data_IF_279326178784
#
_entry.id   IF_279326178784
#
_cell.length_a   1.000
_cell.length_b   1.000
_cell.length_c   1.000
_cell.angle_alpha   90.00
_cell.angle_beta   90.00
_cell.angle_gamma   90.00
#
_symmetry.space_group_name_H-M   'P 1'
#
loop_
_entity.id
_entity.type
_entity.pdbx_description
1 polymer ?
#
# COMPACT_ATOMS: atom_id res chain seq x y z
N UNK A 1 11.86 -27.93 -7.45
CA UNK A 1 11.85 -27.32 -5.85
C UNK A 1 11.68 -25.85 -6.35
N UNK A 2 12.45 -25.26 -6.43
CA UNK A 2 12.82 -23.66 -6.76
C UNK A 2 11.71 -23.11 -7.95
N UNK A 3 12.13 -23.60 -8.96
CA UNK A 3 10.84 -23.02 -9.84
C UNK A 3 9.49 -22.99 -9.69
N UNK A 4 8.98 -24.17 -8.92
CA UNK A 4 7.76 -24.74 -8.57
C UNK A 4 7.20 -23.74 -7.56
N UNK A 5 7.88 -22.98 -6.69
CA UNK A 5 7.55 -22.27 -5.15
C UNK A 5 7.36 -20.88 -5.75
N UNK A 6 8.63 -20.61 -6.93
CA UNK A 6 8.07 -18.99 -7.13
C UNK A 6 7.41 -18.90 -8.21
N UNK A 7 6.41 -20.09 -9.20
CA UNK A 7 5.72 -19.50 -10.34
C UNK A 7 4.16 -19.85 -9.03
N UNK A 8 3.89 -20.57 -7.92
CA UNK A 8 3.06 -20.24 -7.07
C UNK A 8 3.24 -19.14 -6.31
N UNK A 9 4.36 -18.66 -5.63
CA UNK A 9 4.35 -17.02 -5.31
C UNK A 9 3.88 -16.32 -6.59
N UNK A 10 4.66 -16.03 -7.50
CA UNK A 10 4.25 -15.21 -9.21
C UNK A 10 2.31 -15.46 -8.62
N UNK A 11 1.59 -16.44 -9.20
CA UNK A 11 0.55 -16.66 -9.28
C UNK A 11 -0.17 -16.55 -8.18
N UNK A 12 -0.10 -16.68 -7.08
CA UNK A 12 -0.42 -16.03 -5.60
C UNK A 12 -0.81 -14.39 -5.80
N UNK A 13 0.34 -14.14 -5.91
CA UNK A 13 0.66 -12.67 -5.96
C UNK A 13 -0.28 -11.71 -7.37
N UNK A 14 -0.22 -12.14 -8.42
CA UNK A 14 -1.18 -11.90 -9.47
C UNK A 14 -2.49 -11.83 -9.13
N UNK A 15 -3.06 -13.18 -8.21
CA UNK A 15 -4.50 -13.72 -7.94
C UNK A 15 -4.93 -12.58 -6.62
N UNK A 16 -4.12 -12.23 -5.83
CA UNK A 16 -3.83 -10.90 -5.08
C UNK A 16 -4.07 -9.89 -5.95
N UNK A 17 -3.63 -9.47 -6.52
CA UNK A 17 -3.54 -8.10 -7.13
C UNK A 17 -4.74 -7.61 -8.00
N UNK A 18 -5.32 -8.79 -8.63
CA UNK A 18 -6.34 -8.95 -9.19
C UNK A 18 -7.41 -8.94 -8.79
N UNK A 19 -8.05 -9.73 -6.96
CA UNK A 19 -9.01 -9.04 -5.93
C UNK A 19 -8.60 -8.28 -5.41
N UNK A 20 -7.52 -7.23 -4.91
CA UNK A 20 -6.98 -6.06 -4.23
C UNK A 20 -7.99 -5.14 -5.43
N UNK A 21 -7.33 -5.18 -7.01
CA UNK A 21 -8.17 -4.29 -8.01
C UNK A 21 -9.56 -4.34 -7.87
N UNK A 22 -10.19 -5.36 -7.73
CA UNK A 22 -12.11 -5.84 -7.37
C UNK A 22 -12.42 -4.77 -6.15
N UNK A 23 -11.69 -4.87 -5.12
CA UNK A 23 -12.29 -4.52 -3.91
C UNK A 23 -11.85 -2.80 -3.70
N UNK A 24 -11.08 -2.40 -4.78
CA UNK A 24 -10.77 -0.85 -4.33
C UNK A 24 -11.22 -0.33 -5.07
N UNK A 25 -11.78 -0.52 -7.01
CA UNK A 25 -12.64 -0.02 -7.50
C UNK A 25 -14.03 -0.22 -6.89
N UNK A 26 -14.32 -1.35 -5.58
CA UNK A 26 -16.35 -1.49 -5.44
C UNK A 26 -16.03 -0.19 -3.82
N UNK A 27 -15.14 -0.31 -3.50
CA UNK A 27 -14.96 0.56 -2.38
C UNK A 27 -13.68 1.91 -1.80
N UNK A 28 -13.03 1.72 -2.45
CA UNK A 28 -12.31 3.15 -2.43
C UNK A 28 -12.27 3.97 -3.52
N UNK A 29 -12.24 3.66 -4.56
CA UNK A 29 -12.32 4.15 -5.87
C UNK A 29 -13.07 5.32 -5.76
N UNK A 30 -14.68 5.36 -5.12
CA UNK A 30 -15.83 5.88 -5.27
C UNK A 30 -15.71 6.59 -3.90
N UNK A 31 -14.71 6.82 -3.11
CA UNK A 31 -14.57 7.73 -2.13
C UNK A 31 -13.27 8.94 -2.63
N UNK A 32 -12.26 8.84 -3.74
CA UNK A 32 -11.43 8.89 -3.96
C UNK A 32 -12.14 10.05 -5.16
N UNK A 33 -13.21 9.58 -6.00
CA UNK A 33 -14.23 10.43 -6.71
C UNK A 33 -14.91 11.54 -6.22
N UNK A 34 -15.12 11.03 -4.94
CA UNK A 34 -16.49 11.87 -4.52
C UNK A 34 -15.28 13.11 -3.53
N UNK A 35 -13.75 12.71 -2.83
CA UNK A 35 -12.61 13.39 -2.53
C UNK A 35 -12.28 14.67 -3.25
N UNK A 36 -12.03 14.25 -4.78
CA UNK A 36 -11.56 14.93 -6.12
C UNK A 36 -12.28 16.53 -6.41
N UNK A 37 -13.55 16.09 -6.02
CA UNK A 37 -15.20 17.53 -6.08
C UNK A 37 -14.16 18.10 -5.43
N UNK A 38 -14.10 18.06 -3.85
CA UNK A 38 -13.87 18.98 -2.60
C UNK A 38 -12.40 19.68 -3.50
N UNK A 39 -11.77 19.06 -4.05
CA UNK A 39 -10.05 19.60 -4.55
C UNK A 39 -10.77 20.94 -5.95
N UNK A 40 -11.51 20.72 -6.74
CA UNK A 40 -12.02 21.42 -7.73
C UNK A 40 -13.06 22.62 -7.14
N UNK A 41 -13.39 22.52 -6.11
CA UNK A 41 -14.43 23.71 -5.76
C UNK A 41 -13.36 24.27 -4.65
N UNK A 42 -12.64 24.10 -4.40
CA UNK A 42 -11.69 24.90 -3.09
C UNK A 42 -10.73 25.88 -4.47
N UNK A 43 -10.49 25.23 -5.87
CA UNK A 43 -9.92 25.99 -6.98
C UNK A 43 -10.45 27.01 -7.11
N UNK A 44 -12.07 26.98 -6.94
CA UNK A 44 -12.54 28.65 -7.48
C UNK A 44 -12.32 29.96 -6.61
N UNK A 45 -11.47 29.73 -5.94
CA UNK A 45 -10.83 31.36 -5.48
C UNK A 45 -9.63 32.38 -6.11
N UNK A 46 -8.83 31.34 -7.20
CA UNK A 46 -7.85 31.24 -7.66
C UNK A 46 -7.90 31.41 -9.15
N UNK A 47 -8.13 31.96 -10.16
CA UNK A 47 -8.75 31.97 -11.75
C UNK A 47 -7.02 31.44 -12.18
N UNK A 48 -6.94 29.58 -11.94
CA UNK A 48 -6.59 28.36 -13.08
C UNK A 48 -8.34 28.32 -13.69
N UNK A 49 -8.69 28.97 -14.70
CA UNK A 49 -9.71 28.19 -15.34
C UNK A 49 -8.87 27.86 -16.66
N UNK A 50 -9.11 26.25 -16.58
CA UNK A 50 -9.41 25.33 -18.04
C UNK A 50 -10.16 26.27 -19.02
N UNK A 51 -9.83 27.09 -19.28
CA UNK A 51 -10.27 27.23 -20.63
C UNK A 51 -9.70 27.44 -21.49
N UNK A 52 -9.83 26.63 -23.00
CA UNK A 52 -9.58 26.78 -24.24
C UNK A 52 -9.81 28.16 -25.08
N UNK A 53 -9.47 28.97 -25.17
CA UNK A 53 -10.19 30.79 -25.58
C UNK A 53 -8.75 31.00 -25.53
N UNK A 54 -9.12 31.47 -27.14
CA UNK A 54 -8.13 32.97 -27.83
C UNK A 54 -7.63 34.32 -27.67
N UNK A 55 -6.38 34.48 -27.67
CA UNK A 55 -6.09 36.10 -27.62
C UNK A 55 -5.60 37.00 -26.53
N UNK A 56 -4.77 37.68 -25.74
CA UNK A 56 -3.55 38.42 -26.74
C UNK A 56 -2.64 38.98 -25.83
N UNK A 57 -1.54 39.58 -27.05
CA UNK A 57 -0.22 40.12 -26.39
C UNK A 57 0.07 41.27 -25.60
N UNK A 58 1.09 40.77 -24.48
CA UNK A 58 2.07 41.89 -24.66
C UNK A 58 3.42 41.63 -23.78
N UNK A 59 4.79 41.28 -24.41
CA UNK A 59 5.78 41.64 -24.37
C UNK A 59 6.61 40.82 -22.50
N UNK A 60 7.58 40.70 -22.88
CA UNK A 60 8.65 40.53 -22.67
C UNK A 60 9.92 39.59 -22.65
N UNK A 61 10.41 39.25 -23.54
CA UNK A 61 11.26 37.76 -24.13
C UNK A 61 12.51 37.20 -22.89
N UNK A 62 11.47 36.09 -22.53
CA UNK A 62 13.54 35.31 -22.24
C UNK A 62 13.01 33.93 -22.58
N UNK A 63 13.97 32.92 -23.21
CA UNK A 63 14.26 31.48 -24.10
C UNK A 63 13.47 30.90 -22.62
N UNK A 64 12.64 30.84 -22.60
CA UNK A 64 11.43 29.69 -22.12
C UNK A 64 11.02 28.48 -22.72
N UNK A 65 12.14 28.16 -23.11
CA UNK A 65 11.50 26.78 -24.44
C UNK A 65 11.69 25.26 -22.92
N UNK A 66 11.24 25.44 -22.10
CA UNK A 66 10.38 24.42 -21.33
C UNK A 66 9.21 24.31 -20.62
N UNK A 67 8.16 23.90 -21.56
CA UNK A 67 6.83 23.58 -21.36
C UNK A 67 6.60 22.99 -19.96
N UNK A 68 6.40 22.73 -18.87
CA UNK A 68 6.07 22.45 -17.80
C UNK A 68 5.63 21.05 -18.35
N UNK A 69 6.23 19.72 -18.57
CA UNK A 69 5.91 18.70 -18.60
C UNK A 69 4.61 18.41 -17.87
N UNK A 70 3.30 18.60 -18.59
CA UNK A 70 2.54 17.95 -17.90
C UNK A 70 2.71 16.37 -17.88
N UNK A 71 2.71 15.91 -16.10
CA UNK A 71 3.22 14.74 -15.88
C UNK A 71 2.59 13.56 -16.72
N UNK A 72 2.22 12.63 -17.67
CA UNK A 72 1.10 12.01 -18.07
C UNK A 72 0.54 11.38 -16.75
N UNK A 73 -0.65 11.66 -17.27
CA UNK A 73 -1.80 10.51 -15.79
C UNK A 73 -2.86 9.54 -17.04
N UNK A 74 -3.03 9.00 -16.14
CA UNK A 74 -4.18 7.98 -17.13
C UNK A 74 -5.92 8.72 -17.14
N UNK A 75 -6.23 8.23 -18.44
CA UNK A 75 -7.53 9.24 -18.12
C UNK A 75 -8.77 8.42 -17.40
N UNK A 76 -9.46 8.84 -17.25
CA UNK A 76 -10.86 8.65 -15.70
C UNK A 76 -10.65 7.08 -16.74
N UNK A 77 -11.59 6.38 -15.87
CA UNK A 77 -12.70 5.25 -16.17
C UNK A 77 -11.89 4.25 -16.59
N UNK A 78 -11.94 3.71 -18.03
CA UNK A 78 -10.74 2.26 -18.45
C UNK A 78 -9.69 2.72 -18.51
N UNK A 79 -9.02 3.45 -18.30
CA UNK A 79 -8.01 3.61 -18.59
C UNK A 79 -7.08 3.45 -17.44
N UNK A 80 -7.42 4.48 -16.42
CA UNK A 80 -7.21 4.47 -14.82
C UNK A 80 -7.01 3.09 -14.32
N UNK A 81 -8.32 2.70 -14.93
CA UNK A 81 -8.98 1.47 -13.78
C UNK A 81 -7.83 0.11 -14.28
N UNK A 82 -7.32 0.11 -15.57
CA UNK A 82 -6.87 -0.95 -16.02
C UNK A 82 -5.03 -0.71 -15.44
N UNK A 83 -4.41 0.52 -15.89
CA UNK A 83 -3.06 1.04 -14.65
C UNK A 83 -3.16 0.81 -13.28
N UNK A 84 -4.11 1.36 -12.94
CA UNK A 84 -4.80 0.56 -11.04
C UNK A 84 -4.12 -0.62 -11.16
N UNK A 85 -5.15 -1.79 -12.31
CA UNK A 85 -4.97 -3.16 -11.90
C UNK A 85 -3.83 -3.82 -12.19
N UNK A 86 -3.23 -3.25 -13.06
CA UNK A 86 -1.71 -4.07 -13.46
C UNK A 86 -0.46 -3.53 -12.26
N UNK A 87 -0.70 -2.44 -12.17
CA UNK A 87 -0.33 -1.66 -10.71
C UNK A 87 -0.57 -2.50 -9.31
N UNK A 88 -1.88 -2.98 -8.80
CA UNK A 88 -2.08 -4.04 -7.75
C UNK A 88 -1.34 -5.50 -8.42
N UNK A 89 -1.35 -5.91 -9.87
CA UNK A 89 -0.80 -7.04 -9.93
C UNK A 89 0.85 -7.33 -9.59
N UNK A 90 1.60 -5.76 -9.81
CA UNK A 90 3.04 -6.23 -9.74
C UNK A 90 2.60 -6.01 -8.24
N UNK A 91 2.17 -5.10 -7.44
CA UNK A 91 2.67 -5.01 -6.28
C UNK A 91 2.19 -6.34 -5.33
N UNK A 92 1.07 -7.00 -5.92
CA UNK A 92 0.76 -8.12 -5.56
C UNK A 92 1.86 -9.46 -5.57
N UNK A 93 2.34 -9.47 -7.35
CA UNK A 93 3.59 -10.13 -6.79
C UNK A 93 4.87 -10.32 -6.17
N UNK A 94 5.18 -8.96 -6.10
CA UNK A 94 6.29 -8.06 -5.11
C UNK A 94 6.23 -8.97 -3.64
N UNK A 95 4.88 -8.43 -3.07
CA UNK A 95 4.36 -8.79 -1.60
C UNK A 95 4.53 -10.31 -1.66
N UNK A 96 4.06 -10.77 -2.21
CA UNK A 96 4.05 -12.43 -2.76
C UNK A 96 5.92 -13.01 -2.41
N UNK A 97 6.49 -12.49 -3.19
CA UNK A 97 7.87 -12.75 -3.33
C UNK A 97 8.92 -12.42 -2.11
N UNK A 98 8.38 -11.48 -1.62
CA UNK A 98 8.86 -11.15 -0.44
C UNK A 98 8.56 -12.16 0.93
N UNK A 99 7.44 -12.46 1.51
CA UNK A 99 6.84 -13.25 1.94
C UNK A 99 6.90 -14.75 1.64
N UNK A 100 7.22 -15.18 0.10
CA UNK A 100 8.20 -16.32 0.19
C UNK A 100 9.58 -16.43 0.55
N UNK A 101 10.34 -15.15 0.19
CA UNK A 101 11.29 -15.44 0.33
C UNK A 101 11.94 -15.63 2.46
N UNK A 102 11.13 -14.53 2.72
CA UNK A 102 10.81 -14.53 4.40
C UNK A 102 10.41 -16.21 4.94
N UNK A 103 9.35 -16.70 4.89
CA UNK A 103 9.44 -17.87 5.05
C UNK A 103 10.38 -18.66 4.66
N UNK A 104 11.25 -19.03 3.57
CA UNK A 104 12.40 -19.88 2.78
C UNK A 104 13.98 -19.34 3.84
N UNK A 105 14.07 -18.04 4.34
CA UNK A 105 14.93 -17.74 4.91
C UNK A 105 14.54 -18.21 6.50
N UNK A 106 13.61 -18.79 6.94
CA UNK A 106 13.50 -18.43 8.10
C UNK A 106 12.72 -20.09 8.36
N UNK A 107 13.27 -20.82 7.11
CA UNK A 107 13.02 -22.24 7.05
C UNK A 107 11.65 -22.82 7.62
N UNK A 108 10.66 -22.04 7.22
CA UNK A 108 9.09 -22.79 7.82
C UNK A 108 8.47 -23.79 7.00
N UNK A 109 7.32 -24.17 7.33
CA UNK A 109 6.58 -24.62 6.06
C UNK A 109 5.35 -23.74 6.04
N UNK A 110 4.71 -23.95 4.79
CA UNK A 110 3.41 -23.04 5.10
C UNK A 110 2.34 -24.18 4.51
N UNK A 111 1.45 -23.90 4.95
CA UNK A 111 0.38 -24.58 4.65
C UNK A 111 -0.64 -23.32 5.03
N UNK A 112 -1.79 -23.44 4.15
CA UNK A 112 -3.29 -22.71 4.07
C UNK A 112 -3.21 -22.05 5.78
N UNK A 113 -3.17 -22.57 6.91
CA UNK A 113 -3.77 -22.08 7.95
C UNK A 113 -2.21 -20.97 8.12
N UNK A 114 -1.51 -21.13 8.77
CA UNK A 114 -0.47 -20.66 8.28
C UNK A 114 0.27 -19.33 7.50
N UNK A 115 -0.64 -19.98 5.96
CA UNK A 115 -0.28 -18.59 4.97
C UNK A 115 -1.02 -17.59 5.53
N UNK A 116 -2.65 -17.86 5.70
CA UNK A 116 -2.90 -16.67 6.53
C UNK A 116 -2.19 -16.04 7.86
N UNK A 117 -1.72 -16.61 8.60
CA UNK A 117 -1.20 -15.84 9.24
C UNK A 117 0.21 -15.40 9.10
N UNK A 118 0.99 -15.90 7.86
CA UNK A 118 1.96 -14.61 7.34
C UNK A 118 1.24 -13.62 6.44
N UNK A 119 0.37 -13.83 5.97
CA UNK A 119 -0.55 -12.61 5.49
C UNK A 119 -0.76 -11.39 6.33
N UNK A 120 -1.38 -11.96 7.81
CA UNK A 120 -1.73 -11.06 8.94
C UNK A 120 -0.60 -10.69 9.34
N UNK A 121 0.49 -11.16 9.41
CA UNK A 121 1.51 -10.42 9.76
C UNK A 121 2.27 -9.51 9.11
N UNK A 122 2.42 -10.00 7.47
CA UNK A 122 2.14 -9.03 6.45
C UNK A 122 1.69 -7.53 6.41
N UNK A 123 0.01 -7.74 6.60
CA UNK A 123 -0.59 -6.58 6.78
C UNK A 123 -0.17 -5.96 8.25
N UNK A 124 0.56 -6.48 9.54
CA UNK A 124 0.33 -5.89 10.37
C UNK A 124 1.88 -4.92 10.28
N UNK A 125 2.88 -5.34 9.94
CA UNK A 125 4.37 -5.01 9.41
C UNK A 125 4.02 -3.57 8.23
N UNK A 126 3.14 -3.53 7.25
CA UNK A 126 3.24 -3.25 6.32
C UNK A 126 2.06 -2.08 6.12
N UNK A 127 1.37 -2.18 6.39
CA UNK A 127 -0.01 -1.06 6.47
C UNK A 127 -0.60 -0.99 7.96
N UNK A 128 -0.98 -1.83 8.84
CA UNK A 128 -1.63 -1.39 10.63
C UNK A 128 -0.31 -0.75 11.12
N UNK A 129 0.53 -1.27 11.37
CA UNK A 129 1.75 -0.78 12.29
C UNK A 129 1.78 0.88 11.48
N UNK A 130 2.37 1.19 10.13
CA UNK A 130 2.30 2.47 9.50
C UNK A 130 0.97 3.28 9.95
N UNK A 131 -0.04 2.80 9.51
CA UNK A 131 -1.47 3.18 9.75
C UNK A 131 -2.06 4.07 10.27
N UNK A 132 -1.06 3.46 12.07
CA UNK A 132 -1.57 4.19 13.35
C UNK A 132 -0.67 5.76 13.20
N UNK A 133 0.02 5.93 12.36
CA UNK A 133 0.86 7.07 12.73
C UNK A 133 0.69 8.06 11.31
N UNK A 134 0.80 7.07 10.16
CA UNK A 134 0.27 7.51 8.79
C UNK A 134 -0.90 7.27 7.87
N UNK A 135 -2.07 7.50 8.78
CA UNK A 135 -3.25 7.05 7.84
C UNK A 135 -3.71 7.27 6.16
N UNK A 136 -4.28 6.65 5.54
CA UNK A 136 -4.09 6.87 4.18
C UNK A 136 -4.69 8.16 3.70
N UNK A 137 -4.54 8.92 2.94
CA UNK A 137 -4.46 10.14 2.77
C UNK A 137 -5.79 10.18 1.42
N UNK A 138 -6.83 11.31 1.10
CA UNK A 138 -7.47 11.64 -0.03
C UNK A 138 -6.99 12.87 -0.63
N UNK A 139 -7.09 12.63 -2.02
CA UNK A 139 -6.72 14.21 -3.04
C UNK A 139 -7.18 14.70 -2.57
N UNK A 140 -6.29 16.05 -2.26
CA UNK A 140 -6.49 17.84 -1.72
C UNK A 140 -6.13 17.38 -0.08
N UNK A 141 -6.09 16.88 0.31
CA UNK A 141 -5.33 16.84 2.12
C UNK A 141 -3.88 17.32 2.09
N UNK A 142 -3.94 18.17 3.24
CA UNK A 142 -2.70 18.41 3.49
C UNK A 142 -1.90 17.28 3.57
N UNK A 143 -0.46 17.28 3.26
CA UNK A 143 0.45 15.96 3.25
C UNK A 143 1.70 16.72 4.09
N UNK A 144 2.20 15.88 5.22
CA UNK A 144 3.65 16.48 5.45
C UNK A 144 4.86 16.33 4.68
N UNK A 145 5.87 16.55 4.93
CA UNK A 145 7.30 15.92 4.01
C UNK A 145 7.13 14.13 3.83
N UNK A 146 7.46 14.86 2.28
CA UNK A 146 7.28 13.13 1.40
C UNK A 146 8.38 11.99 2.16
N UNK A 147 9.75 12.70 1.80
CA UNK A 147 10.73 12.10 2.45
C UNK A 147 11.05 11.70 4.27
N UNK A 148 10.61 12.41 4.62
CA UNK A 148 10.48 11.98 6.16
C UNK A 148 9.36 10.89 6.63
N UNK A 149 8.50 11.35 5.74
CA UNK A 149 6.90 10.12 5.85
C UNK A 149 7.51 8.82 5.06
N UNK A 150 8.69 8.51 4.53
CA UNK A 150 9.18 7.27 3.98
C UNK A 150 9.82 6.94 4.82
N UNK A 151 10.90 7.86 5.40
CA UNK A 151 11.79 7.20 6.66
C UNK A 151 11.02 6.79 8.02
N UNK A 152 9.70 7.35 8.27
CA UNK A 152 8.97 7.30 9.17
C UNK A 152 8.48 5.22 8.88
N UNK A 153 7.53 5.83 7.88
CA UNK A 153 7.11 4.67 7.24
C UNK A 153 8.06 3.14 7.65
N UNK A 154 9.33 3.21 6.23
CA UNK A 154 10.40 2.26 6.45
C UNK A 154 10.99 1.88 7.90
N UNK A 155 11.04 2.94 9.00
CA UNK A 155 11.72 2.65 10.17
C UNK A 155 9.81 1.85 11.30
N UNK A 156 9.11 2.39 10.97
CA UNK A 156 7.79 1.08 11.19
C UNK A 156 8.33 0.05 11.21
N UNK A 157 7.88 -0.19 9.54
CA UNK A 157 8.09 -1.69 8.98
C UNK A 157 9.21 -2.32 9.26
N UNK A 158 10.39 -2.09 9.37
CA UNK A 158 11.35 -2.45 10.12
C UNK A 158 11.24 -2.95 11.37
N UNK A 159 11.04 -2.25 12.49
CA UNK A 159 10.86 -2.33 13.51
C UNK A 159 9.78 -3.19 13.88
N UNK A 160 8.51 -3.49 12.99
CA UNK A 160 7.52 -4.05 13.63
C UNK A 160 7.84 -5.47 13.19
N UNK A 161 8.43 -5.43 11.71
CA UNK A 161 8.84 -6.74 11.42
C UNK A 161 10.00 -7.63 12.68
N UNK A 162 10.82 -6.88 12.79
CA UNK A 162 11.88 -7.21 14.06
C UNK A 162 10.94 -7.38 15.00
N UNK A 163 10.13 -6.94 16.13
CA UNK A 163 9.40 -7.25 16.66
C UNK A 163 8.58 -8.47 16.60
N UNK A 164 7.62 -8.66 15.51
CA UNK A 164 6.96 -10.17 15.45
C UNK A 164 7.89 -11.26 14.94
N UNK A 165 9.23 -11.16 14.82
CA UNK A 165 9.72 -12.13 14.84
C UNK A 165 10.61 -12.39 16.31
N UNK A 166 10.78 -11.41 16.94
CA UNK A 166 11.10 -11.83 18.35
C UNK A 166 9.75 -12.82 19.07
N UNK A 167 8.61 -12.05 18.93
CA UNK A 167 7.51 -12.98 19.54
C UNK A 167 7.47 -14.32 18.30
N UNK A 168 7.26 -14.24 17.53
CA UNK A 168 7.31 -15.88 16.52
C UNK A 168 8.23 -16.62 16.96
N UNK A 169 9.76 -16.35 17.22
CA UNK A 169 10.58 -17.48 16.87
C UNK A 169 11.82 -17.53 18.36
N UNK A 170 11.75 -16.13 19.05
CA UNK A 170 12.74 -16.05 20.74
C UNK A 170 11.95 -16.30 21.49
N UNK A 171 10.52 -16.16 21.80
CA UNK A 171 10.24 -16.39 22.87
C UNK A 171 10.52 -16.57 24.58
N UNK A 172 11.66 -15.49 24.48
CA UNK A 172 12.08 -15.36 25.95
C UNK A 172 11.71 -14.09 26.19
N UNK A 173 11.74 -13.91 27.94
CA UNK A 173 10.60 -12.76 28.23
C UNK A 173 11.88 -11.55 28.05
N UNK A 174 12.78 -11.09 28.07
CA UNK A 174 13.83 -10.21 27.55
C UNK A 174 13.91 -10.12 26.10
N UNK A 175 13.98 -10.85 25.43
CA UNK A 175 13.51 -10.89 24.06
C UNK A 175 11.99 -10.62 23.46
N UNK A 176 11.12 -10.86 23.75
CA UNK A 176 9.46 -10.12 23.92
C UNK A 176 9.32 -9.03 24.12
N UNK A 177 10.37 -8.63 25.47
CA UNK A 177 10.20 -6.81 25.74
C UNK A 177 11.17 -6.14 25.27
N UNK A 178 11.76 -6.59 24.63
CA UNK A 178 12.37 -6.03 23.15
C UNK A 178 11.49 -6.18 21.92
N UNK A 179 11.23 -6.88 21.63
CA UNK A 179 9.94 -6.59 20.18
C UNK A 179 9.00 -5.94 20.81
N UNK A 180 8.08 -5.59 21.67
CA UNK A 180 7.48 -4.36 22.44
C UNK A 180 8.05 -3.37 21.71
N UNK A 181 9.40 -3.28 22.63
CA UNK A 181 10.02 -1.67 22.42
C UNK A 181 9.94 -1.92 21.10
N UNK A 182 10.06 -2.17 20.02
CA UNK A 182 10.60 -2.00 18.95
C UNK A 182 9.38 -1.42 18.11
N UNK A 183 8.29 -2.33 18.56
CA UNK A 183 6.74 -2.18 17.72
C UNK A 183 6.50 -0.52 18.44
N UNK A 184 6.74 -0.49 19.47
CA UNK A 184 6.31 1.02 19.86
C UNK A 184 7.05 2.05 19.54
N UNK A 185 8.59 1.84 19.31
CA UNK A 185 9.54 3.03 19.35
C UNK A 185 9.27 4.17 18.20
N UNK A 186 8.80 3.55 16.92
CA UNK A 186 8.09 5.00 15.66
C UNK A 186 7.35 5.19 16.20
N UNK A 187 6.55 4.92 17.23
CA UNK A 187 5.27 5.29 17.46
C UNK A 187 5.18 6.54 18.47
N UNK A 188 6.51 6.36 19.34
CA UNK A 188 7.08 7.40 20.90
C UNK A 188 7.62 8.54 19.55
N UNK A 189 8.39 8.34 18.46
CA UNK A 189 9.08 9.05 17.64
C UNK A 189 7.72 9.80 17.27
N UNK A 190 6.74 9.31 16.55
CA UNK A 190 5.78 10.01 15.96
C UNK A 190 5.90 10.51 14.57
N UNK A 191 4.76 9.84 14.15
CA UNK A 191 4.53 9.99 12.24
C UNK A 191 4.46 12.32 11.84
N UNK A 192 5.67 12.13 10.98
CA UNK A 192 5.64 13.45 10.52
C UNK A 192 4.13 14.28 9.90
N UNK A 193 3.44 14.89 10.47
CA UNK A 193 2.67 15.49 10.28
C UNK A 193 3.06 16.52 9.66
N UNK A 194 1.77 17.32 8.55
CA UNK A 194 1.56 18.18 7.89
C UNK A 194 1.74 19.60 8.65
N UNK A 195 2.41 21.05 8.09
CA UNK A 195 2.22 22.27 8.94
C UNK A 195 0.97 22.88 8.94
N UNK A 196 0.01 22.68 7.50
CA UNK A 196 -1.51 23.00 7.83
C UNK A 196 -2.49 21.56 8.40
N UNK A 197 -3.55 21.84 8.53
CA UNK A 197 -4.16 20.73 8.80
C UNK A 197 -5.71 21.03 8.19
N UNK A 198 -5.82 22.40 7.67
CA UNK A 198 -7.39 22.76 6.63
C UNK A 198 -6.94 21.72 6.05
N UNK A 199 -8.40 21.18 5.47
CA UNK A 199 -9.20 20.32 4.36
C UNK A 199 -10.23 20.71 3.59
N UNK A 200 -10.69 20.99 2.79
CA UNK A 200 -11.97 20.81 2.33
C UNK A 200 -12.90 19.95 2.14
N UNK A 201 -12.11 18.53 2.25
CA UNK A 201 -12.94 17.14 2.61
C UNK A 201 -13.15 17.15 3.57
N UNK A 202 -14.61 16.72 4.17
CA UNK A 202 -15.27 16.25 5.00
C UNK A 202 -14.72 14.95 5.92
N UNK A 203 -14.54 15.63 6.70
CA UNK A 203 -13.80 14.35 8.11
C UNK A 203 -14.08 12.81 8.20
N UNK A 204 -15.94 13.01 7.57
CA UNK A 204 -16.02 11.41 7.67
C UNK A 204 -16.04 11.08 6.60
N UNK A 205 -15.55 11.48 5.35
CA UNK A 205 -15.07 11.05 4.01
C UNK A 205 -13.81 10.49 4.36
N UNK A 206 -12.77 11.04 4.44
CA UNK A 206 -11.71 10.94 5.57
C UNK A 206 -11.64 9.62 6.06
N UNK A 207 -12.18 9.95 7.21
CA UNK A 207 -12.37 8.61 8.11
C UNK A 207 -12.98 7.39 7.21
N UNK A 208 -13.98 7.56 6.16
CA UNK A 208 -14.21 6.69 5.56
C UNK A 208 -13.36 5.64 4.65
N UNK A 209 -12.73 6.59 3.86
CA UNK A 209 -11.68 6.46 3.19
C UNK A 209 -10.27 5.42 4.05
N UNK A 210 -10.32 6.03 5.37
CA UNK A 210 -9.32 5.37 6.12
C UNK A 210 -9.60 3.93 6.43
N UNK A 211 -11.01 4.19 7.05
CA UNK A 211 -11.20 2.22 7.23
C UNK A 211 -11.23 1.58 5.95
N UNK A 212 -11.72 1.67 4.90
CA UNK A 212 -12.33 1.65 3.28
C UNK A 212 -10.34 0.64 2.96
N UNK A 213 -9.80 1.61 3.26
CA UNK A 213 -8.71 1.38 2.32
C UNK A 213 -7.91 0.36 3.54
N UNK A 214 -7.69 0.57 4.96
CA UNK A 214 -7.14 -0.54 5.91
C UNK A 214 -8.31 -1.74 5.46
N UNK A 215 -9.44 -2.07 5.61
CA UNK A 215 -9.98 -3.07 5.28
C UNK A 215 -9.74 -3.99 4.38
N UNK A 216 -9.37 -2.59 2.96
CA UNK A 216 -8.98 -3.87 1.35
C UNK A 216 -7.80 -3.84 1.55
N UNK A 217 -6.70 -3.55 2.24
CA UNK A 217 -4.94 -3.82 2.21
C UNK A 217 -5.60 -5.36 2.99
N UNK A 218 -6.45 -5.28 4.25
CA UNK A 218 -6.36 -6.39 5.31
C UNK A 218 -6.76 -7.87 4.52
N UNK A 219 -8.10 -7.73 3.80
CA UNK A 219 -8.08 -8.34 2.78
C UNK A 219 -7.58 -9.07 2.08
N UNK A 220 -6.86 -7.94 1.07
CA UNK A 220 -5.43 -8.56 0.45
C UNK A 220 -4.42 -9.03 0.94
N UNK A 221 -4.04 -8.93 1.93
CA UNK A 221 -3.10 -10.07 2.52
C UNK A 221 -3.38 -10.84 3.16
N UNK A 222 -4.50 -11.24 3.65
CA UNK A 222 -5.13 -12.64 4.13
C UNK A 222 -5.40 -13.57 2.52
N UNK A 223 -6.05 -12.92 1.46
CA UNK A 223 -6.00 -13.50 0.66
C UNK A 223 -4.57 -14.01 -0.06
N UNK A 224 -4.12 -12.96 0.17
CA UNK A 224 -2.73 -13.71 -0.76
C UNK A 224 -1.92 -14.77 0.31
N UNK A 225 -1.62 -14.67 1.89
CA UNK A 225 -0.96 -15.69 2.23
C UNK A 225 -2.12 -16.52 2.52
N UNK A 226 -3.46 -16.69 2.10
CA UNK A 226 -4.26 -18.41 2.05
C UNK A 226 -3.78 -18.85 0.98
N UNK A 227 -4.26 -17.95 -0.62
CA UNK A 227 -3.92 -18.62 -1.53
C UNK A 227 -2.55 -19.53 -1.61
N UNK A 228 -1.31 -18.48 -1.50
CA UNK A 228 0.00 -18.81 -1.16
C UNK A 228 0.79 -20.24 -0.33
N UNK A 229 -0.11 -20.03 0.91
CA UNK A 229 0.12 -20.96 1.31
C UNK A 229 -0.81 -22.55 0.82
N UNK A 230 -2.15 -22.38 0.10
CA UNK A 230 -2.31 -23.18 -0.39
C UNK A 230 -1.57 -23.62 -1.45
N UNK A 231 -0.96 -23.08 -2.59
CA UNK A 231 -0.63 -23.64 -3.99
C UNK A 231 0.87 -24.55 -3.32
N UNK A 232 1.62 -23.88 -2.50
CA UNK A 232 3.19 -24.23 -1.74
C UNK A 232 2.73 -25.60 -0.92
N UNK A 233 1.61 -25.89 -0.65
CA UNK A 233 0.95 -27.53 0.01
C UNK A 233 0.97 -28.55 -1.34
N UNK A 234 -0.13 -27.87 -2.35
CA UNK A 234 0.01 -28.54 -3.46
C UNK A 234 1.24 -28.76 -4.34
N UNK A 235 2.24 -28.00 -4.60
CA UNK A 235 3.55 -27.82 -4.60
C UNK A 235 4.03 -29.29 -4.13
N UNK A 236 4.69 -29.01 -2.97
CA UNK A 236 4.85 -29.83 -1.75
C UNK A 236 4.57 -31.34 -1.78
N UNK A 237 3.28 -31.57 -2.31
CA UNK A 237 2.41 -32.87 -2.37
C UNK A 237 2.84 -33.47 -3.84
N UNK A 238 2.57 -32.67 -5.00
CA UNK A 238 3.58 -33.50 -6.05
C UNK A 238 4.48 -33.79 -6.55
N UNK A 239 5.30 -32.73 -5.55
CA UNK A 239 6.83 -33.28 -5.36
C UNK A 239 7.00 -34.88 -4.83
N UNK A 240 6.63 -35.50 -3.47
CA UNK A 240 6.31 -36.56 -2.70
C UNK A 240 5.94 -37.14 -3.64
N UNK A 241 4.79 -37.04 -4.75
CA UNK A 241 4.12 -38.12 -5.43
C UNK A 241 5.29 -38.36 -6.84
N UNK A 242 5.86 -37.98 -7.01
CA UNK A 242 7.26 -37.92 -7.86
C UNK A 242 8.30 -38.75 -7.22
N UNK A 243 8.70 -38.41 -6.40
CA UNK A 243 10.30 -39.26 -5.70
C UNK A 243 9.35 -40.73 -5.06
#
# INVERSE_FOLDING_TARGET
MLTRILLAAIFAGMAAGVFATAVQSWRVVPLILEAERYEDAGDTGGAHTHSHGETAESETAMPEGAEPQESWAPEDGAERTFYTGLANVVVGVAYSLLLTAAVLALNQSITPVSGLLWGAAGFAVFVLAPNFGLPPELPGMPAGDLVQRQIWWLATVVCTAGGLYLFAFRRTLPLMLLGVALIVAPHVWGAPQPIEHESAVPANLAAEFVISTIVASALFWLFLGGVLGYLFQRAARQESASA
#
